data_IF_996192721860
#
_entry.id   IF_996192721860
#
_cell.length_a   1.000
_cell.length_b   1.000
_cell.length_c   1.000
_cell.angle_alpha   90.00
_cell.angle_beta   90.00
_cell.angle_gamma   90.00
#
_symmetry.space_group_name_H-M   'P 1'
#
loop_
_entity.id
_entity.type
_entity.pdbx_description
1 polymer ?
#
# COMPACT_ATOMS: atom_id res chain seq x y z
N UNK A 1 -16.78 -9.00 -9.31
CA UNK A 1 -15.58 -9.74 -9.40
C UNK A 1 -14.88 -8.93 -8.31
N UNK A 2 -14.15 -8.19 -8.03
CA UNK A 2 -13.10 -7.83 -7.09
C UNK A 2 -14.00 -7.26 -5.17
N UNK A 3 -15.12 -7.52 -5.38
CA UNK A 3 -15.68 -7.39 -3.81
C UNK A 3 -14.67 -8.08 -2.56
N UNK A 4 -14.92 -9.73 -2.97
CA UNK A 4 -13.75 -9.96 -2.09
C UNK A 4 -12.22 -9.47 -1.49
N UNK A 5 -11.75 -9.35 -2.64
CA UNK A 5 -10.66 -8.94 -2.55
C UNK A 5 -10.56 -7.63 -1.68
N UNK A 6 -11.55 -6.61 -2.00
CA UNK A 6 -11.55 -5.17 -0.84
C UNK A 6 -11.81 -5.51 0.29
N UNK A 7 -13.01 -6.50 0.55
CA UNK A 7 -13.25 -6.93 1.98
C UNK A 7 -12.72 -7.45 2.44
N UNK A 8 -11.95 -8.89 2.14
CA UNK A 8 -10.43 -9.35 2.57
C UNK A 8 -9.26 -8.43 3.33
N UNK A 9 -8.76 -7.15 2.49
CA UNK A 9 -7.78 -6.33 2.45
C UNK A 9 -8.47 -5.58 3.69
N UNK A 10 -9.46 -5.31 3.44
CA UNK A 10 -10.15 -4.17 5.19
C UNK A 10 -10.09 -5.42 6.09
N UNK A 11 -10.73 -6.27 5.91
CA UNK A 11 -10.54 -7.02 7.29
C UNK A 11 -9.36 -7.55 7.51
N UNK A 12 -8.71 -7.36 7.07
CA UNK A 12 -7.25 -7.81 7.62
C UNK A 12 -6.30 -5.92 8.36
N UNK A 13 -6.80 -5.06 7.23
CA UNK A 13 -6.45 -4.28 8.28
C UNK A 13 -6.85 -3.62 9.87
N UNK A 14 -8.68 -4.00 9.54
CA UNK A 14 -9.14 -3.98 10.91
C UNK A 14 -8.32 -5.31 11.94
N UNK A 15 -8.02 -6.20 12.07
CA UNK A 15 -6.87 -7.46 12.27
C UNK A 15 -5.99 -6.89 12.90
N UNK A 16 -5.06 -6.00 12.05
CA UNK A 16 -3.91 -5.64 12.48
C UNK A 16 -4.38 -4.84 13.28
N UNK A 17 -5.67 -4.07 13.42
CA UNK A 17 -5.58 -2.65 14.46
C UNK A 17 -6.09 -3.69 15.48
N UNK A 18 -6.63 -4.59 15.66
CA UNK A 18 -7.40 -5.37 16.67
C UNK A 18 -6.33 -5.98 17.26
N UNK A 19 -5.32 -6.72 17.08
CA UNK A 19 -3.94 -6.69 17.30
C UNK A 19 -3.02 -5.73 18.09
N UNK A 20 -2.79 -5.01 17.52
CA UNK A 20 -2.24 -3.62 18.25
C UNK A 20 -2.90 -2.90 19.54
N UNK A 21 -4.00 -3.16 19.61
CA UNK A 21 -4.55 -2.93 20.93
C UNK A 21 -4.87 -3.97 21.90
N UNK A 22 -4.34 -5.13 21.87
CA UNK A 22 -4.09 -5.84 22.91
C UNK A 22 -2.93 -5.46 23.31
N UNK A 23 -2.05 -4.85 23.26
CA UNK A 23 -0.61 -4.25 23.92
C UNK A 23 -1.45 -3.23 25.05
N UNK A 24 -0.78 -3.15 26.65
CA UNK A 24 -1.98 -2.03 26.88
C UNK A 24 -1.52 -0.99 26.56
N UNK A 25 -0.62 -0.65 25.87
CA UNK A 25 -0.51 0.73 25.65
C UNK A 25 -1.40 1.33 24.30
N UNK A 26 -1.79 2.35 23.95
CA UNK A 26 -2.36 2.98 23.26
C UNK A 26 -1.82 2.79 21.88
N UNK A 27 -1.71 2.51 20.61
CA UNK A 27 -1.19 2.22 19.56
C UNK A 27 -1.68 3.54 18.83
N UNK A 28 -0.99 4.73 18.34
CA UNK A 28 -1.29 5.03 17.04
C UNK A 28 -0.95 4.38 15.99
N UNK A 29 -1.34 5.17 14.97
CA UNK A 29 -1.67 4.66 13.57
C UNK A 29 -1.63 5.80 12.60
N UNK A 30 -0.07 5.61 11.48
CA UNK A 30 -0.64 6.70 10.52
C UNK A 30 -1.71 6.36 9.47
N UNK A 31 -2.64 7.51 9.55
CA UNK A 31 -3.71 6.54 8.76
C UNK A 31 -3.57 7.38 7.49
N UNK A 32 -2.48 8.20 6.60
CA UNK A 32 -2.38 8.33 5.48
C UNK A 32 -1.73 7.38 4.99
N UNK A 33 -0.57 7.07 5.44
CA UNK A 33 0.59 5.87 5.47
C UNK A 33 -0.32 4.39 5.09
N UNK A 34 -1.18 3.91 6.29
CA UNK A 34 -2.39 2.88 6.33
C UNK A 34 -3.33 2.66 5.03
N UNK A 35 -3.67 3.77 4.91
CA UNK A 35 -4.81 3.59 3.91
C UNK A 35 -4.41 3.57 2.48
N UNK A 36 -3.19 4.24 2.15
CA UNK A 36 -2.10 3.80 0.98
C UNK A 36 -1.68 2.77 0.76
N UNK A 37 -1.13 1.87 2.18
CA UNK A 37 -0.72 0.72 1.95
C UNK A 37 -1.77 -0.29 1.55
N UNK A 38 -2.95 -0.08 2.41
CA UNK A 38 -4.21 -0.88 1.73
C UNK A 38 -5.00 -0.68 0.25
N UNK A 39 -4.68 0.66 0.14
CA UNK A 39 -5.16 0.86 -1.85
C UNK A 39 -4.16 -0.43 -2.44
N UNK A 40 -2.43 0.03 -2.33
CA UNK A 40 -1.93 -0.96 -2.92
C UNK A 40 -1.79 -1.85 -3.11
N UNK A 41 -2.43 -2.99 -1.53
CA UNK A 41 -2.64 -4.16 -1.00
C UNK A 41 -3.91 -4.72 -2.20
N UNK A 42 -4.95 -3.64 -2.46
CA UNK A 42 -6.31 -3.89 -3.28
C UNK A 42 -5.82 -3.92 -4.67
N UNK A 43 -5.31 -3.07 -4.71
CA UNK A 43 -4.50 -2.89 -6.27
C UNK A 43 -3.87 -4.24 -7.22
N UNK A 44 -2.56 -4.46 -6.20
CA UNK A 44 -2.09 -5.54 -6.81
C UNK A 44 -2.57 -6.64 -6.38
N UNK A 45 -3.52 -6.96 -5.75
CA UNK A 45 -4.21 -8.41 -5.45
C UNK A 45 -5.37 -8.83 -6.65
N UNK A 46 -5.48 -7.11 -7.31
CA UNK A 46 -6.22 -7.13 -8.59
C UNK A 46 -5.86 -7.27 -9.74
N UNK A 47 -4.16 -7.05 -9.67
CA UNK A 47 -3.58 -7.26 -11.07
C UNK A 47 -2.67 -8.27 -11.26
N UNK A 48 -2.19 -8.69 -10.06
CA UNK A 48 -0.84 -9.86 -10.02
C UNK A 48 -1.73 -11.12 -9.17
N UNK A 49 -2.50 -10.89 -8.45
CA UNK A 49 -3.07 -12.29 -7.18
C UNK A 49 -2.28 -12.33 -6.09
N UNK A 50 -1.36 -11.58 -6.25
CA UNK A 50 -0.61 -11.60 -4.69
C UNK A 50 -0.68 -9.98 -3.47
N UNK A 51 0.05 -10.40 -3.07
CA UNK A 51 -0.20 -9.46 -1.51
C UNK A 51 1.35 -8.92 -1.15
N UNK A 52 1.66 -7.55 -1.29
CA UNK A 52 2.99 -7.19 -0.77
C UNK A 52 2.92 -6.41 0.29
N UNK A 53 1.77 -5.92 1.38
CA UNK A 53 2.04 -5.29 2.30
C UNK A 53 1.14 -6.29 3.72
N UNK A 54 1.95 -6.46 4.81
CA UNK A 54 1.35 -7.53 5.69
C UNK A 54 2.32 -8.89 5.91
N UNK A 55 1.59 -9.54 7.15
CA UNK A 55 2.63 -10.84 7.52
C UNK A 55 2.09 -12.39 6.51
N UNK A 56 1.25 -11.58 5.39
CA UNK A 56 1.55 -12.74 4.37
C UNK A 56 2.18 -12.42 2.79
N UNK A 57 3.03 -11.75 3.06
CA UNK A 57 3.49 -11.66 1.46
C UNK A 57 3.71 -12.86 1.29
N UNK A 58 3.50 -12.75 -0.14
CA UNK A 58 4.03 -14.04 -0.75
C UNK A 58 5.39 -14.51 -1.26
N UNK A 59 5.54 -13.11 -1.51
CA UNK A 59 7.03 -12.93 -2.25
C UNK A 59 7.72 -11.62 -1.56
N UNK A 60 8.71 -11.79 -0.67
CA UNK A 60 9.43 -10.20 -0.41
C UNK A 60 10.40 -9.78 -1.34
N UNK A 61 10.56 -10.09 -1.92
CA UNK A 61 11.85 -9.63 -3.19
C UNK A 61 11.46 -8.86 -3.94
N UNK A 62 10.13 -9.17 -4.61
CA UNK A 62 8.90 -8.96 -5.24
C UNK A 62 8.36 -7.65 -5.09
N UNK A 63 7.89 -7.82 -3.52
CA UNK A 63 6.90 -7.10 -2.87
C UNK A 63 7.92 -5.02 -2.54
N UNK A 64 9.62 -5.92 -2.08
CA UNK A 64 10.55 -4.41 -1.56
C UNK A 64 10.73 -3.82 -3.21
N UNK A 65 11.02 -4.39 -4.42
CA UNK A 65 11.14 -4.49 -5.56
C UNK A 65 9.83 -3.17 -6.00
N UNK A 66 8.83 -3.81 -5.80
CA UNK A 66 7.85 -2.78 -6.01
C UNK A 66 7.51 -1.52 -5.39
N UNK A 67 7.39 -1.95 -4.08
CA UNK A 67 7.71 -0.55 -3.05
C UNK A 67 8.61 0.50 -2.89
N UNK A 68 9.61 -0.03 -4.11
CA UNK A 68 10.99 1.08 -4.23
C UNK A 68 10.28 1.46 -5.22
N UNK A 69 9.85 1.21 -6.32
CA UNK A 69 9.35 1.82 -7.66
C UNK A 69 8.43 2.97 -7.19
N UNK A 70 7.41 2.21 -6.56
CA UNK A 70 6.15 3.27 -6.10
C UNK A 70 6.81 4.80 -5.64
N UNK A 71 7.71 4.33 -4.33
CA UNK A 71 8.48 5.49 -3.89
C UNK A 71 9.01 6.49 -4.76
N UNK A 72 10.17 5.86 -5.38
CA UNK A 72 10.86 6.92 -6.71
C UNK A 72 9.46 7.64 -7.84
N UNK A 73 8.95 6.56 -8.08
CA UNK A 73 7.46 7.34 -9.31
C UNK A 73 7.24 8.24 -7.97
N UNK A 74 6.57 8.09 -6.70
CA UNK A 74 5.85 9.44 -6.22
C UNK A 74 7.15 10.66 -5.98
N UNK A 75 8.33 10.23 -5.85
CA UNK A 75 9.24 11.34 -5.35
C UNK A 75 9.02 12.32 -7.09
N UNK A 76 9.01 11.41 -7.83
CA UNK A 76 9.12 12.04 -9.58
C UNK A 76 8.11 12.68 -9.54
N UNK A 77 6.66 12.10 -9.63
CA UNK A 77 5.04 12.55 -9.41
C UNK A 77 5.03 14.01 -9.16
N UNK A 78 5.70 14.90 -8.04
CA UNK A 78 5.58 15.71 -7.70
C UNK A 78 6.87 16.58 -7.87
N UNK A 79 7.79 16.46 -9.03
CA UNK A 79 8.47 17.48 -9.35
C UNK A 79 8.01 17.52 -10.49
N UNK A 80 8.37 19.29 -10.53
CA UNK A 80 8.26 20.63 -11.86
C UNK A 80 8.91 19.93 -12.81
N UNK A 81 8.29 19.19 -14.24
CA UNK A 81 9.24 18.91 -15.09
C UNK A 81 9.47 19.95 -16.38
N UNK A 82 10.33 20.62 -16.55
CA UNK A 82 11.04 21.84 -17.18
C UNK A 82 10.38 21.85 -18.66
N UNK A 83 10.26 20.51 -19.42
CA UNK A 83 9.71 20.02 -20.50
C UNK A 83 8.16 20.55 -20.73
N UNK A 84 7.30 20.36 -19.55
CA UNK A 84 5.75 20.94 -19.62
C UNK A 84 5.91 22.07 -20.08
N UNK A 85 6.64 23.32 -19.83
CA UNK A 85 6.26 24.37 -20.18
C UNK A 85 6.97 24.99 -21.25
N UNK A 86 7.79 24.08 -22.20
CA UNK A 86 8.20 24.50 -23.44
C UNK A 86 6.66 24.09 -24.29
N UNK A 87 6.50 25.12 -25.11
CA UNK A 87 5.65 24.93 -26.32
C UNK A 87 5.98 23.78 -27.38
N UNK A 88 4.81 23.33 -27.82
CA UNK A 88 5.40 22.04 -28.88
C UNK A 88 5.58 22.91 -30.16
#
# INVERSE_FOLDING_TARGET
MFHDIRADEVRSLICLFFRGSNSREFQSFEMKSTFFELTLNVLIRIIAGKRYYGEHMADLEEANWFKRIVTETFELSGATNIGDFVPA
#
